data_IF_479584039665
#
_entry.id   IF_479584039665
#
_cell.length_a   1.000
_cell.length_b   1.000
_cell.length_c   1.000
_cell.angle_alpha   90.00
_cell.angle_beta   90.00
_cell.angle_gamma   90.00
#
_symmetry.space_group_name_H-M   'P 1'
#
loop_
_entity.id
_entity.type
_entity.pdbx_description
1 polymer ?
#
# COMPACT_ATOMS: atom_id res chain seq x y z
N UNK A 1 -24.03 -41.75 -22.37
CA UNK A 1 -25.28 -40.63 -22.93
C UNK A 1 -25.36 -39.98 -21.65
N UNK A 2 -25.44 -38.62 -21.50
CA UNK A 2 -26.22 -37.80 -20.71
C UNK A 2 -24.88 -36.82 -20.83
N UNK A 3 -25.56 -36.07 -21.50
CA UNK A 3 -24.94 -34.55 -21.98
C UNK A 3 -25.63 -33.30 -21.00
N UNK A 4 -24.80 -32.55 -20.33
CA UNK A 4 -25.61 -31.44 -19.31
C UNK A 4 -25.58 -30.31 -19.79
N UNK A 5 -26.19 -29.51 -20.99
CA UNK A 5 -26.48 -28.94 -21.33
C UNK A 5 -26.20 -27.21 -20.10
N UNK A 6 -25.08 -26.66 -20.69
CA UNK A 6 -24.77 -25.63 -20.02
C UNK A 6 -25.65 -24.38 -20.91
N UNK A 7 -26.68 -23.80 -20.23
CA UNK A 7 -27.37 -22.62 -21.09
C UNK A 7 -26.19 -21.26 -20.70
N UNK A 8 -25.99 -20.63 -21.40
CA UNK A 8 -24.77 -19.53 -21.49
C UNK A 8 -25.94 -18.00 -21.69
N UNK A 9 -26.46 -17.03 -20.47
CA UNK A 9 -27.21 -16.29 -20.94
C UNK A 9 -26.49 -14.90 -20.92
N UNK A 10 -25.97 -14.77 -22.26
CA UNK A 10 -25.27 -13.01 -22.42
C UNK A 10 -26.22 -12.34 -22.77
N UNK A 11 -25.87 -11.53 -21.45
CA UNK A 11 -26.69 -10.03 -21.24
C UNK A 11 -25.30 -8.99 -21.94
N UNK A 12 -26.04 -8.28 -23.34
CA UNK A 12 -25.17 -7.47 -23.58
C UNK A 12 -25.13 -6.06 -23.02
N UNK A 13 -23.56 -5.01 -22.66
CA UNK A 13 -23.90 -4.29 -22.20
C UNK A 13 -23.81 -3.37 -23.43
N UNK A 14 -25.24 -2.13 -23.36
CA UNK A 14 -25.11 -0.85 -24.01
C UNK A 14 -24.51 0.01 -23.51
N UNK A 15 -23.84 0.71 -23.97
CA UNK A 15 -22.94 1.56 -24.22
C UNK A 15 -23.19 2.88 -24.55
N UNK A 16 -23.50 4.36 -23.66
CA UNK A 16 -23.83 5.28 -24.03
C UNK A 16 -22.81 6.30 -24.00
N UNK A 17 -21.70 6.47 -25.56
CA UNK A 17 -20.86 7.58 -25.31
C UNK A 17 -21.75 8.84 -25.39
N UNK A 18 -21.80 9.96 -25.60
CA UNK A 18 -21.93 11.34 -25.83
C UNK A 18 -23.21 11.51 -24.31
N UNK A 19 -22.24 12.43 -23.56
CA UNK A 19 -23.06 13.81 -22.95
C UNK A 19 -21.86 14.95 -22.85
N UNK A 20 -21.55 15.78 -24.31
CA UNK A 20 -21.48 16.67 -23.91
C UNK A 20 -22.27 17.97 -24.03
N UNK A 21 -21.55 19.09 -23.35
CA UNK A 21 -22.06 20.02 -23.66
C UNK A 21 -23.03 20.73 -22.70
N UNK A 22 -22.49 21.07 -21.33
CA UNK A 22 -23.59 22.20 -20.43
C UNK A 22 -22.13 23.43 -19.45
N UNK A 23 -22.24 24.29 -20.23
CA UNK A 23 -21.39 25.73 -19.44
C UNK A 23 -22.54 25.93 -18.87
N UNK A 24 -22.39 26.26 -17.04
CA UNK A 24 -23.28 27.64 -16.79
C UNK A 24 -22.11 28.65 -17.07
N UNK A 25 -22.64 29.51 -17.69
CA UNK A 25 -22.27 31.25 -17.86
C UNK A 25 -21.64 31.38 -16.54
N UNK A 26 -20.94 32.81 -16.81
CA UNK A 26 -20.24 33.56 -15.58
C UNK A 26 -21.28 34.07 -14.45
N UNK A 27 -20.99 33.62 -13.44
CA UNK A 27 -21.81 34.53 -12.34
C UNK A 27 -20.72 35.50 -11.79
N UNK A 28 -20.71 37.07 -10.86
CA UNK A 28 -19.94 37.58 -10.82
C UNK A 28 -19.01 38.24 -9.71
N UNK A 29 -17.87 38.14 -10.14
CA UNK A 29 -16.74 38.76 -9.14
C UNK A 29 -17.50 39.46 -7.98
N UNK A 30 -16.92 39.42 -6.94
CA UNK A 30 -17.07 39.93 -5.79
C UNK A 30 -18.42 40.29 -4.85
N UNK A 31 -18.53 39.83 -3.45
CA UNK A 31 -19.30 40.65 -2.69
C UNK A 31 -18.32 41.78 -1.84
N UNK A 32 -18.74 42.85 -1.40
CA UNK A 32 -17.89 43.96 -1.10
C UNK A 32 -18.09 43.12 0.53
N UNK A 33 -16.74 43.31 2.01
CA UNK A 33 -17.10 43.84 3.28
C UNK A 33 -17.89 42.98 3.82
N UNK A 34 -17.66 42.05 4.43
CA UNK A 34 -18.01 41.95 6.03
C UNK A 34 -16.83 41.49 6.83
N UNK A 35 -16.38 41.76 7.89
CA UNK A 35 -15.36 41.67 8.84
C UNK A 35 -15.08 40.60 9.32
N UNK A 36 -13.80 40.73 9.74
CA UNK A 36 -13.69 39.17 10.45
C UNK A 36 -13.91 39.10 11.77
N UNK A 37 -15.05 38.38 12.13
CA UNK A 37 -15.99 37.68 13.28
C UNK A 37 -15.11 36.79 14.04
N UNK A 38 -13.75 37.23 14.13
CA UNK A 38 -12.89 35.71 14.66
C UNK A 38 -12.10 36.63 15.59
N UNK A 39 -13.03 38.10 16.59
CA UNK A 39 -12.37 37.91 17.16
C UNK A 39 -13.71 38.80 18.34
N UNK A 40 -14.75 38.22 18.31
CA UNK A 40 -15.61 37.81 19.69
C UNK A 40 -16.26 36.79 19.69
N UNK A 41 -15.89 35.77 19.62
CA UNK A 41 -15.96 34.69 20.26
C UNK A 41 -15.24 34.14 21.66
N UNK A 42 -15.62 34.33 22.75
CA UNK A 42 -14.86 33.82 23.80
C UNK A 42 -14.79 32.32 23.36
N UNK A 43 -13.66 31.56 24.40
CA UNK A 43 -14.04 29.57 24.28
C UNK A 43 -13.82 28.87 23.23
N UNK A 44 -12.49 29.33 22.09
CA UNK A 44 -12.25 28.08 21.64
C UNK A 44 -11.61 27.46 22.53
N UNK A 45 -12.10 25.69 22.71
CA UNK A 45 -11.14 24.48 23.63
C UNK A 45 -11.90 24.84 25.19
N UNK A 46 -13.37 24.59 25.22
CA UNK A 46 -14.06 23.60 26.46
C UNK A 46 -13.74 22.18 26.12
N UNK A 47 -12.39 21.46 26.63
CA UNK A 47 -12.50 20.20 26.99
C UNK A 47 -13.77 19.53 27.94
N UNK A 48 -15.10 19.49 27.02
CA UNK A 48 -16.33 18.82 27.16
C UNK A 48 -15.99 17.38 27.07
N UNK A 49 -15.55 16.64 27.96
CA UNK A 49 -15.66 15.46 27.66
C UNK A 49 -17.19 14.93 27.20
N UNK A 50 -17.10 14.12 25.82
CA UNK A 50 -18.03 13.78 25.37
C UNK A 50 -19.01 12.92 26.47
N UNK A 51 -20.09 13.33 26.33
CA UNK A 51 -20.98 12.02 27.61
C UNK A 51 -20.71 10.78 27.32
N UNK A 52 -20.70 10.01 27.96
CA UNK A 52 -20.35 8.49 27.60
C UNK A 52 -21.46 7.65 26.22
N UNK A 53 -22.93 8.06 26.36
CA UNK A 53 -23.38 8.21 25.65
C UNK A 53 -23.34 8.58 24.35
N UNK A 54 -22.77 9.73 24.46
CA UNK A 54 -22.35 10.19 22.77
C UNK A 54 -21.03 9.00 22.21
N UNK A 55 -20.30 8.52 22.88
CA UNK A 55 -18.95 7.63 22.31
C UNK A 55 -19.69 6.26 22.21
N UNK A 56 -20.72 5.75 22.61
CA UNK A 56 -21.20 4.70 22.11
C UNK A 56 -21.64 4.68 20.99
N UNK A 57 -22.25 5.25 20.37
CA UNK A 57 -23.10 5.09 18.91
C UNK A 57 -21.96 4.75 17.33
N UNK A 58 -21.12 5.10 17.74
CA UNK A 58 -20.03 4.59 16.90
C UNK A 58 -19.07 4.10 17.30
N UNK A 59 -18.75 3.57 18.50
CA UNK A 59 -18.13 2.44 19.31
C UNK A 59 -19.21 1.31 18.83
N UNK A 60 -20.02 1.24 18.92
CA UNK A 60 -21.27 -0.07 18.91
C UNK A 60 -21.39 -0.66 17.27
N UNK A 61 -21.59 0.77 16.50
CA UNK A 61 -21.17 0.27 14.74
C UNK A 61 -19.97 0.02 14.60
N UNK A 62 -19.16 0.27 15.13
CA UNK A 62 -17.64 -0.12 14.70
C UNK A 62 -17.44 -1.85 15.01
N UNK A 63 -18.21 -2.17 15.47
CA UNK A 63 -18.01 -3.92 15.75
C UNK A 63 -18.59 -5.03 14.79
N UNK A 64 -17.40 -5.30 14.38
CA UNK A 64 -17.98 -6.63 13.36
C UNK A 64 -19.55 -7.54 14.05
N UNK A 65 -20.53 -6.98 13.43
CA UNK A 65 -21.69 -7.67 13.91
C UNK A 65 -21.98 -9.18 14.11
N UNK A 66 -20.79 -9.90 13.12
CA UNK A 66 -20.49 -11.60 13.16
C UNK A 66 -19.80 -11.53 12.47
N UNK A 67 -18.61 -13.06 13.06
CA UNK A 67 -18.11 -13.90 12.60
C UNK A 67 -17.43 -13.71 10.93
N UNK A 68 -16.55 -13.35 10.73
CA UNK A 68 -16.20 -14.19 8.97
C UNK A 68 -16.27 -15.30 8.96
N UNK A 69 -17.17 -15.71 7.58
CA UNK A 69 -16.57 -16.82 7.57
C UNK A 69 -14.65 -17.48 7.00
N UNK A 70 -15.02 -19.15 6.87
CA UNK A 70 -13.93 -19.48 6.83
C UNK A 70 -13.24 -19.05 5.14
N UNK A 71 -14.09 -19.36 4.35
CA UNK A 71 -13.82 -18.63 2.84
C UNK A 71 -13.86 -17.41 2.62
N UNK A 72 -14.37 -16.77 3.51
CA UNK A 72 -14.16 -14.94 3.27
C UNK A 72 -12.85 -14.56 3.83
N UNK A 73 -12.17 -14.97 5.03
CA UNK A 73 -11.09 -15.00 5.42
C UNK A 73 -9.93 -15.37 4.60
N UNK A 74 -10.06 -16.44 3.77
CA UNK A 74 -9.22 -17.04 2.85
C UNK A 74 -9.14 -16.83 1.97
N UNK A 75 -10.24 -15.79 1.06
CA UNK A 75 -10.03 -15.13 -0.08
C UNK A 75 -9.72 -13.55 -0.28
N UNK A 76 -9.64 -13.24 1.20
CA UNK A 76 -9.11 -12.05 1.75
C UNK A 76 -7.57 -12.00 1.84
N UNK A 77 -7.02 -13.13 2.40
CA UNK A 77 -5.80 -13.23 2.30
C UNK A 77 -5.04 -13.57 0.86
N UNK A 78 -5.68 -14.75 0.29
CA UNK A 78 -5.20 -15.03 -1.27
C UNK A 78 -4.89 -14.46 -1.58
N UNK A 79 -5.01 -13.08 -2.07
CA UNK A 79 -4.31 -12.00 -3.32
C UNK A 79 -3.07 -11.52 -2.04
N UNK A 80 -2.69 -11.73 -1.17
CA UNK A 80 -1.64 -11.25 -0.64
C UNK A 80 -0.30 -12.47 -0.41
N UNK A 81 -0.03 -13.12 -1.53
CA UNK A 81 0.82 -14.45 -1.23
C UNK A 81 2.01 -13.87 -1.58
N UNK A 82 3.38 -14.07 -0.73
CA UNK A 82 4.61 -13.78 -1.45
C UNK A 82 4.79 -13.46 -3.00
N UNK A 83 5.21 -13.22 -3.38
CA UNK A 83 5.74 -12.84 -4.75
C UNK A 83 7.32 -13.15 -4.88
N UNK A 84 7.55 -14.30 -5.33
CA UNK A 84 8.73 -14.84 -5.87
C UNK A 84 9.51 -13.91 -6.99
N UNK A 85 10.68 -13.64 -6.33
CA UNK A 85 11.75 -12.67 -6.74
C UNK A 85 12.54 -13.68 -7.36
N UNK A 86 12.23 -14.28 -9.00
CA UNK A 86 12.95 -15.09 -9.45
C UNK A 86 14.46 -14.74 -9.94
N UNK A 87 15.54 -15.62 -9.65
CA UNK A 87 16.94 -15.25 -9.98
C UNK A 87 16.46 -16.20 -11.69
N UNK A 88 16.87 -15.04 -12.51
CA UNK A 88 16.88 -15.81 -14.15
C UNK A 88 17.37 -17.45 -13.96
N UNK A 89 16.83 -18.34 -13.65
CA UNK A 89 17.33 -19.62 -14.22
C UNK A 89 16.12 -20.84 -14.69
N UNK A 90 14.97 -20.27 -14.56
CA UNK A 90 13.80 -20.65 -15.44
C UNK A 90 13.29 -20.64 -16.68
N UNK A 91 14.07 -19.69 -17.52
CA UNK A 91 13.78 -19.18 -18.67
C UNK A 91 14.62 -19.65 -19.74
N UNK A 92 14.16 -20.95 -20.01
CA UNK A 92 14.25 -21.80 -21.11
C UNK A 92 13.39 -22.63 -21.73
N UNK A 93 11.63 -22.33 -21.32
CA UNK A 93 10.97 -23.49 -22.04
C UNK A 93 8.98 -22.17 -21.74
N UNK A 94 9.11 -21.37 -22.70
CA UNK A 94 7.71 -21.27 -22.82
C UNK A 94 7.12 -19.93 -22.03
N UNK A 95 7.06 -19.22 -23.07
CA UNK A 95 6.15 -18.33 -22.70
C UNK A 95 6.17 -16.41 -22.25
N UNK A 96 6.17 -15.53 -23.29
CA UNK A 96 6.00 -14.49 -23.42
C UNK A 96 6.14 -13.54 -22.01
N UNK A 97 7.47 -12.84 -21.29
CA UNK A 97 7.10 -12.39 -20.55
C UNK A 97 6.19 -11.21 -19.64
N UNK A 98 5.69 -11.09 -19.18
CA UNK A 98 5.12 -9.70 -18.79
C UNK A 98 6.07 -8.43 -18.71
N UNK A 99 6.02 -7.68 -18.44
CA UNK A 99 6.68 -6.36 -18.87
C UNK A 99 7.69 -5.90 -17.60
N UNK A 100 7.34 -6.47 -16.84
CA UNK A 100 8.42 -6.49 -15.20
C UNK A 100 8.47 -7.44 -14.54
N UNK A 101 9.49 -8.42 -15.27
CA UNK A 101 10.57 -9.25 -14.86
C UNK A 101 11.86 -8.57 -13.95
N UNK A 102 11.91 -8.19 -12.60
CA UNK A 102 13.21 -7.41 -12.22
C UNK A 102 13.98 -8.57 -11.75
N UNK A 103 15.19 -8.46 -11.28
CA UNK A 103 16.08 -9.37 -10.96
C UNK A 103 16.71 -8.99 -9.65
N UNK A 104 15.85 -9.18 -8.60
CA UNK A 104 16.10 -8.65 -7.57
C UNK A 104 17.66 -9.34 -6.99
N UNK A 105 17.72 -10.51 -7.44
CA UNK A 105 18.68 -11.47 -6.41
C UNK A 105 20.33 -11.68 -6.91
N UNK A 106 21.41 -10.54 -7.31
CA UNK A 106 22.37 -11.14 -7.92
C UNK A 106 23.53 -11.08 -6.94
N UNK A 107 24.77 -11.54 -7.72
CA UNK A 107 26.04 -12.26 -6.82
C UNK A 107 26.85 -11.14 -5.82
N UNK A 108 26.96 -11.15 -4.82
CA UNK A 108 28.20 -10.66 -4.06
C UNK A 108 29.75 -10.53 -4.66
N UNK A 109 29.90 -9.24 -5.54
CA UNK A 109 31.58 -9.34 -5.97
C UNK A 109 32.98 -10.10 -5.39
N UNK A 110 32.35 -9.63 -3.64
CA UNK A 110 33.47 -9.69 -2.85
C UNK A 110 33.42 -11.17 -1.99
N UNK A 111 32.48 -12.18 -2.18
CA UNK A 111 32.37 -13.38 -1.27
C UNK A 111 31.12 -14.11 -2.10
N UNK A 112 30.70 -13.71 -3.14
CA UNK A 112 30.01 -14.59 -4.05
C UNK A 112 28.78 -14.82 -3.93
N UNK A 113 27.79 -14.87 -2.42
CA UNK A 113 26.96 -14.72 -1.61
C UNK A 113 25.76 -13.82 -2.47
N UNK A 114 24.62 -14.63 -2.66
CA UNK A 114 23.43 -14.07 -3.29
C UNK A 114 23.17 -12.87 -2.15
N UNK A 115 22.78 -11.68 -3.25
CA UNK A 115 22.41 -10.48 -2.18
C UNK A 115 21.47 -9.43 -3.21
N UNK A 116 20.68 -8.91 -2.15
CA UNK A 116 19.10 -8.14 -2.75
C UNK A 116 20.05 -7.04 -4.29
N UNK A 117 19.82 -6.41 -5.66
CA UNK A 117 20.26 -5.92 -6.22
C UNK A 117 20.31 -4.20 -5.45
N UNK A 118 21.32 -3.56 -6.27
CA UNK A 118 21.59 -2.44 -5.41
C UNK A 118 21.66 -2.27 -3.89
N UNK A 119 21.96 -3.80 -3.36
CA UNK A 119 22.14 -3.24 -1.42
C UNK A 119 23.71 -3.57 -1.12
N UNK A 120 24.10 -3.44 -0.17
CA UNK A 120 25.46 -4.04 0.24
C UNK A 120 24.90 -5.25 1.16
N UNK A 121 26.14 -6.01 0.59
CA UNK A 121 25.99 -7.65 1.21
C UNK A 121 25.92 -7.81 2.62
N UNK A 122 24.98 -8.26 3.66
CA UNK A 122 25.03 -8.27 4.81
C UNK A 122 26.30 -9.01 4.96
N UNK A 123 26.50 -10.48 4.57
CA UNK A 123 27.74 -10.98 5.24
C UNK A 123 29.19 -10.01 4.93
N UNK A 124 29.30 -9.27 3.89
CA UNK A 124 30.65 -8.58 3.66
C UNK A 124 30.37 -7.62 4.40
N UNK A 125 29.90 -6.61 4.55
CA UNK A 125 29.27 -5.74 6.02
C UNK A 125 29.36 -5.99 7.13
N UNK A 126 29.12 -7.09 7.69
CA UNK A 126 29.10 -7.56 9.16
C UNK A 126 30.27 -7.83 9.08
N UNK A 127 31.03 -8.73 8.55
CA UNK A 127 32.30 -8.99 8.60
C UNK A 127 33.28 -7.50 9.15
N UNK A 128 33.35 -6.37 7.67
CA UNK A 128 34.07 -5.45 7.69
C UNK A 128 33.53 -4.38 9.06
N UNK A 129 32.16 -4.25 9.28
CA UNK A 129 32.09 -3.56 10.30
C UNK A 129 32.82 -4.42 11.67
N UNK A 130 32.82 -5.19 12.21
CA UNK A 130 33.36 -5.71 13.10
C UNK A 130 34.47 -5.94 13.72
N UNK A 131 35.45 -5.80 12.27
CA UNK A 131 36.83 -5.64 12.11
C UNK A 131 37.21 -4.24 12.37
N UNK A 132 36.85 -3.38 11.66
CA UNK A 132 36.78 -1.61 12.07
C UNK A 132 36.60 -1.66 13.61
N UNK A 133 35.30 -1.92 14.23
CA UNK A 133 35.12 -1.53 15.92
C UNK A 133 36.36 -2.40 16.66
N UNK A 134 36.75 -3.60 16.54
CA UNK A 134 37.63 -4.24 16.62
C UNK A 134 39.25 -3.39 17.00
N UNK A 135 39.48 -2.74 15.94
CA UNK A 135 40.55 -2.01 15.68
C UNK A 135 40.78 -0.55 16.27
N UNK A 136 39.14 -0.14 16.22
CA UNK A 136 38.77 1.25 17.35
C UNK A 136 39.08 0.80 18.31
N UNK A 137 38.66 -0.45 18.97
CA UNK A 137 38.87 -0.37 20.34
C UNK A 137 40.05 -0.76 21.04
N UNK A 138 41.29 -1.03 20.27
CA UNK A 138 42.54 -0.91 20.55
C UNK A 138 43.16 -0.11 19.75
N UNK A 139 42.79 1.25 19.57
CA UNK A 139 43.63 2.39 19.07
C UNK A 139 43.12 3.41 20.65
N UNK A 140 44.28 3.32 21.58
CA UNK A 140 43.83 4.81 22.48
C UNK A 140 43.42 6.14 21.24
N UNK A 141 42.45 6.94 21.82
CA UNK A 141 41.94 8.23 21.35
C UNK A 141 43.52 9.18 20.50
N UNK A 142 43.45 9.45 19.50
CA UNK A 142 44.84 10.75 19.14
C UNK A 142 43.85 11.45 19.54
N UNK A 143 43.99 12.20 20.94
CA UNK A 143 43.53 13.90 21.16
C UNK A 143 44.69 14.47 21.47
#
# INVERSE_FOLDING_TARGET
MAALAFTRNSILPTNPLFTLFRIPVFKPLFPPNLLPAFLTTPHPFTWRIPSLLELFPSIVLAVPKKKTSHSRKAMRAANKGLKDKHSALSELFHASPLPNERSDIVNCPGCGTPKLAHHLCSKCYSFLSRTWKNKLRGMPDLS
#
